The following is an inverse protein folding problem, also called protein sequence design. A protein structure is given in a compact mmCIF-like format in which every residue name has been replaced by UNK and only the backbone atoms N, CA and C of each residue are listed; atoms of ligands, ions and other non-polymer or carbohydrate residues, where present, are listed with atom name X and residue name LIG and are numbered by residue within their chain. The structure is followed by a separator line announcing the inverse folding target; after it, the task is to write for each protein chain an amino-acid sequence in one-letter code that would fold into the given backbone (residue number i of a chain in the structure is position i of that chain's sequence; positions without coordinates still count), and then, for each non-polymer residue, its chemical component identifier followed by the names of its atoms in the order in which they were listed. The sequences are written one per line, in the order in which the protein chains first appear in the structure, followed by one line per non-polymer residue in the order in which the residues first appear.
data_IF_043813766302
#
_entry.id   IF_043813766302
#
_cell.length_a   1.000
_cell.length_b   1.000
_cell.length_c   1.000
_cell.angle_alpha   90.00
_cell.angle_beta   90.00
_cell.angle_gamma   90.00
#
_symmetry.space_group_name_H-M   'P 1'
#
loop_
_entity.id
_entity.type
_entity.pdbx_description
1 polymer ?
#
# COMPACT_ATOMS: atom_id res chain seq x y z
N UNK A 1 25.92 29.68 33.09
CA UNK A 1 25.07 28.95 35.13
C UNK A 1 23.86 28.91 34.28
N UNK A 2 22.98 28.21 34.76
CA UNK A 2 23.39 26.58 35.17
C UNK A 2 22.40 25.14 34.46
N UNK A 3 23.46 24.28 34.39
CA UNK A 3 23.01 22.50 33.89
C UNK A 3 22.26 22.60 34.77
N UNK A 4 21.63 21.36 34.58
CA UNK A 4 20.61 20.47 35.22
C UNK A 4 20.02 19.29 34.67
N UNK A 5 20.92 18.29 34.00
CA UNK A 5 20.99 16.53 34.18
C UNK A 5 19.30 16.57 34.38
N UNK A 6 19.08 15.64 32.86
CA UNK A 6 18.02 14.45 32.77
C UNK A 6 18.77 13.10 32.96
N UNK A 7 18.22 12.51 33.98
CA UNK A 7 18.78 11.32 34.66
C UNK A 7 17.89 9.99 33.76
N UNK A 8 18.61 9.21 33.02
CA UNK A 8 18.44 8.45 32.38
C UNK A 8 17.65 7.02 33.40
N UNK A 9 16.80 6.41 33.56
CA UNK A 9 15.96 5.09 34.07
C UNK A 9 16.89 4.14 33.39
N UNK A 10 17.88 3.39 33.65
CA UNK A 10 18.28 1.88 32.67
C UNK A 10 16.76 1.06 33.65
N UNK A 11 16.53 0.24 32.87
CA UNK A 11 15.69 -0.62 33.77
C UNK A 11 15.81 -1.85 33.02
N UNK A 12 17.29 -2.76 33.44
CA UNK A 12 17.79 -4.01 33.30
C UNK A 12 16.84 -5.15 33.70
N UNK A 13 16.19 -5.84 33.25
CA UNK A 13 15.38 -6.79 33.21
C UNK A 13 16.84 -7.94 33.38
N UNK A 14 16.81 -8.88 34.58
CA UNK A 14 18.37 -9.34 34.60
C UNK A 14 17.60 -11.03 34.44
N UNK A 15 18.15 -12.02 33.39
CA UNK A 15 17.91 -13.33 33.04
C UNK A 15 17.95 -14.16 33.74
N UNK A 16 17.15 -14.95 33.70
CA UNK A 16 17.07 -16.82 34.79
C UNK A 16 16.38 -17.46 33.27
N UNK A 17 16.68 -18.78 33.18
CA UNK A 17 16.12 -19.87 32.02
C UNK A 17 15.14 -20.12 33.13
N UNK A 18 14.04 -20.67 32.64
CA UNK A 18 12.78 -21.95 33.09
C UNK A 18 12.15 -22.00 31.73
N UNK A 19 12.59 -23.22 31.47
CA UNK A 19 11.28 -24.27 30.84
C UNK A 19 10.43 -24.39 31.66
N UNK A 20 9.11 -24.25 30.80
CA UNK A 20 7.54 -24.69 31.42
C UNK A 20 6.94 -24.23 30.55
N UNK A 21 5.57 -25.14 30.42
CA UNK A 21 4.29 -24.52 29.18
C UNK A 21 3.41 -23.11 29.41
N UNK A 22 3.45 -22.95 28.13
CA UNK A 22 2.10 -21.58 27.88
C UNK A 22 1.64 -20.86 29.22
N UNK A 23 1.89 -19.89 29.48
CA UNK A 23 0.71 -19.11 30.17
C UNK A 23 0.72 -17.86 29.43
N UNK A 24 -0.56 -17.40 28.97
CA UNK A 24 -0.59 -15.84 28.76
C UNK A 24 0.34 -15.07 29.56
N UNK A 25 1.55 -14.15 29.42
CA UNK A 25 1.36 -13.31 29.58
C UNK A 25 0.98 -11.73 28.82
N UNK A 26 0.18 -11.55 29.57
CA UNK A 26 -0.10 -9.84 28.75
C UNK A 26 0.64 -9.10 28.86
N UNK A 27 2.05 -9.22 28.02
CA UNK A 27 2.66 -7.99 27.86
C UNK A 27 2.03 -7.36 26.21
N UNK A 28 1.63 -6.28 26.44
CA UNK A 28 1.16 -5.40 25.54
C UNK A 28 2.55 -4.58 25.19
N UNK A 29 3.16 -5.69 24.16
CA UNK A 29 4.07 -4.69 23.21
C UNK A 29 3.85 -3.99 22.19
N UNK A 30 3.84 -2.29 23.47
CA UNK A 30 3.57 -0.97 22.93
C UNK A 30 4.30 -0.75 22.00
N UNK A 31 4.56 -1.01 20.64
CA UNK A 31 4.87 -0.69 19.56
C UNK A 31 5.04 0.70 19.74
N UNK A 32 5.63 1.87 19.94
CA UNK A 32 5.91 2.86 19.82
C UNK A 32 6.58 3.07 18.56
N UNK A 33 5.74 3.06 17.46
CA UNK A 33 6.35 3.61 16.09
C UNK A 33 6.37 5.12 15.86
N UNK A 34 7.60 5.00 16.09
CA UNK A 34 7.93 6.95 16.09
C UNK A 34 7.55 6.64 14.51
N UNK A 35 7.17 7.49 13.76
CA UNK A 35 7.04 8.30 12.15
C UNK A 35 6.27 7.99 11.41
N UNK A 36 5.20 8.61 10.89
CA UNK A 36 4.30 8.76 9.85
C UNK A 36 4.23 8.18 8.54
N UNK A 37 4.58 7.05 8.65
CA UNK A 37 4.43 6.17 7.91
C UNK A 37 3.38 5.36 8.16
N UNK A 38 2.42 5.30 7.10
CA UNK A 38 1.19 4.91 7.46
C UNK A 38 1.12 3.57 6.71
N UNK A 39 1.42 2.31 7.59
CA UNK A 39 1.73 0.94 7.48
C UNK A 39 0.38 -0.12 7.70
N UNK A 40 -0.38 0.55 8.68
CA UNK A 40 -1.52 -0.73 9.04
C UNK A 40 -2.95 -0.36 8.91
N UNK A 41 -3.80 -1.07 8.48
CA UNK A 41 -5.25 -0.51 8.14
C UNK A 41 -5.86 0.79 9.37
N UNK A 42 -5.44 0.71 10.45
CA UNK A 42 -5.64 1.74 11.34
C UNK A 42 -5.50 3.07 10.50
N UNK A 43 -3.94 3.26 10.05
CA UNK A 43 -3.39 4.29 9.52
C UNK A 43 -3.67 5.07 7.93
N UNK A 44 -5.03 4.37 7.62
CA UNK A 44 -5.04 4.25 6.04
C UNK A 44 -6.46 3.86 5.90
N UNK A 45 -7.43 4.29 7.64
CA UNK A 45 -8.90 4.21 6.63
C UNK A 45 -9.25 5.63 6.70
N UNK A 46 -10.01 5.26 5.31
CA UNK A 46 -10.99 6.59 4.64
C UNK A 46 -11.45 7.55 5.95
N UNK A 47 -11.35 9.22 5.28
CA UNK A 47 -12.42 9.69 6.02
C UNK A 47 -13.62 9.92 5.27
N UNK A 48 -14.17 9.48 4.45
CA UNK A 48 -15.17 9.46 3.91
C UNK A 48 -15.90 7.62 4.53
N UNK A 49 -17.12 8.06 4.01
CA UNK A 49 -18.12 7.36 5.09
C UNK A 49 -18.69 6.32 4.44
N UNK A 50 -18.35 5.10 4.23
CA UNK A 50 -18.52 3.66 3.13
C UNK A 50 -19.60 3.21 4.04
N UNK A 51 -20.73 3.40 5.07
CA UNK A 51 -21.41 2.80 5.98
C UNK A 51 -22.85 3.19 4.88
N UNK A 52 -24.12 1.71 5.27
CA UNK A 52 -25.41 2.35 4.93
C UNK A 52 -25.93 1.62 6.05
N UNK A 53 -26.96 1.88 6.88
CA UNK A 53 -27.93 1.46 7.91
C UNK A 53 -28.79 0.11 6.98
N UNK A 54 -29.12 -0.71 7.43
CA UNK A 54 -29.76 -1.98 7.23
C UNK A 54 -31.54 -1.16 7.30
N UNK A 55 -31.87 -0.28 7.64
CA UNK A 55 -33.30 0.31 7.58
C UNK A 55 -33.51 1.12 6.04
N UNK A 56 -32.26 1.92 5.57
CA UNK A 56 -31.96 2.19 4.45
C UNK A 56 -32.46 1.76 3.40
N UNK A 57 -33.03 2.80 2.42
CA UNK A 57 -33.59 2.03 1.02
C UNK A 57 -32.44 1.64 0.18
N UNK A 58 -32.87 0.73 -0.92
CA UNK A 58 -31.98 0.25 -1.87
C UNK A 58 -31.66 1.46 -2.66
N UNK A 59 -32.65 2.67 -3.02
CA UNK A 59 -32.33 3.30 -4.00
C UNK A 59 -31.64 4.71 -3.27
N UNK A 60 -31.08 4.73 -2.06
CA UNK A 60 -30.50 5.36 -1.23
C UNK A 60 -29.07 4.48 -1.30
N UNK A 61 -28.82 3.63 -1.02
CA UNK A 61 -27.73 2.87 -1.07
C UNK A 61 -27.22 2.21 -2.83
N UNK A 62 -27.79 2.79 -3.89
CA UNK A 62 -27.51 2.57 -4.88
C UNK A 62 -27.16 3.99 -4.98
N UNK A 63 -27.76 4.70 -4.94
CA UNK A 63 -26.82 6.34 -4.86
C UNK A 63 -25.52 6.67 -4.37
N UNK A 64 -25.53 6.46 -3.24
CA UNK A 64 -24.58 6.39 -2.41
C UNK A 64 -23.30 5.62 -2.98
N UNK A 65 -23.35 4.30 -3.30
CA UNK A 65 -22.75 3.88 -4.24
C UNK A 65 -21.67 4.26 -5.50
N UNK A 66 -22.52 4.67 -6.54
CA UNK A 66 -22.05 5.56 -7.51
C UNK A 66 -21.43 7.17 -6.93
N UNK A 67 -22.35 7.54 -6.20
CA UNK A 67 -21.53 8.88 -5.17
C UNK A 67 -20.21 8.62 -5.27
N UNK A 68 -19.62 7.68 -4.43
CA UNK A 68 -18.85 7.55 -3.91
C UNK A 68 -17.39 6.67 -4.94
N UNK A 69 -18.41 6.09 -5.86
CA UNK A 69 -17.28 5.44 -7.20
C UNK A 69 -16.64 3.68 -6.59
N UNK A 70 -17.90 3.73 -5.70
CA UNK A 70 -17.84 2.17 -4.79
C UNK A 70 -18.67 1.28 -5.66
N UNK A 71 -18.51 -0.06 -5.94
CA UNK A 71 -19.46 -1.38 -5.72
C UNK A 71 -20.28 -1.87 -4.54
N UNK A 72 -19.65 -1.36 -3.33
CA UNK A 72 -19.89 -2.28 -2.20
C UNK A 72 -20.49 -1.27 -0.97
N UNK A 73 -20.90 -0.99 -0.21
CA UNK A 73 -21.28 -0.61 1.24
C UNK A 73 -21.31 -1.46 2.11
N UNK A 74 -20.73 -1.35 3.63
CA UNK A 74 -20.82 -1.66 4.56
C UNK A 74 -22.12 -1.52 5.07
N UNK A 75 -22.78 -2.70 5.23
CA UNK A 75 -23.88 -2.57 5.98
C UNK A 75 -24.11 -2.69 7.42
N UNK A 76 -24.59 -1.57 8.51
CA UNK A 76 -24.44 -1.63 9.67
C UNK A 76 -26.05 -1.46 10.32
N UNK A 77 -25.73 -2.09 11.57
CA UNK A 77 -26.99 -2.37 12.58
C UNK A 77 -26.99 -1.72 13.84
N UNK A 78 -27.36 -0.17 14.63
CA UNK A 78 -26.70 -0.01 16.00
C UNK A 78 -25.06 -0.12 15.98
N UNK A 79 -24.29 0.74 14.82
CA UNK A 79 -23.30 0.57 14.92
C UNK A 79 -22.58 -1.25 14.58
N UNK A 80 -23.17 -1.59 14.49
CA UNK A 80 -22.78 -3.25 14.36
C UNK A 80 -22.90 -3.58 12.82
N UNK A 81 -20.86 -3.97 12.52
CA UNK A 81 -20.92 -4.30 11.06
C UNK A 81 -21.53 -5.52 10.97
N UNK A 82 -22.83 -6.08 10.05
CA UNK A 82 -23.49 -6.89 9.54
C UNK A 82 -22.83 -7.71 8.12
N UNK A 83 -22.42 -6.96 7.30
CA UNK A 83 -21.60 -7.49 6.45
C UNK A 83 -21.54 -6.43 4.52
N UNK A 84 -20.86 -6.66 3.77
CA UNK A 84 -20.99 -5.88 2.39
C UNK A 84 -21.99 -5.68 1.44
N UNK A 85 -22.85 -4.99 1.10
CA UNK A 85 -23.46 -5.61 0.42
C UNK A 85 -23.08 -4.78 -1.13
N UNK A 86 -23.45 -5.45 -2.33
CA UNK A 86 -22.88 -4.91 -3.14
C UNK A 86 -23.82 -4.33 -4.35
N UNK A 87 -23.72 -3.32 -5.03
CA UNK A 87 -24.38 -2.98 -6.07
C UNK A 87 -24.63 -4.09 -7.42
N UNK A 88 -24.90 -5.56 -7.36
CA UNK A 88 -24.74 -5.99 -8.28
C UNK A 88 -26.23 -7.13 -7.79
N UNK A 89 -26.07 -6.93 -6.33
CA UNK A 89 -26.80 -7.89 -5.56
C UNK A 89 -28.53 -7.06 -5.19
N UNK A 90 -28.40 -5.71 -5.71
CA UNK A 90 -29.42 -4.58 -5.37
C UNK A 90 -29.88 -3.52 -6.12
N UNK A 91 -28.91 -3.84 -7.64
CA UNK A 91 -29.39 -2.54 -8.52
C UNK A 91 -31.13 -3.10 -9.68
N UNK A 92 -31.13 -4.22 -9.32
CA UNK A 92 -32.31 -4.99 -10.06
C UNK A 92 -33.80 -4.55 -9.33
N UNK A 93 -33.19 -4.33 -7.65
CA UNK A 93 -34.43 -4.20 -7.18
C UNK A 93 -35.42 -2.89 -6.89
N UNK A 94 -36.48 -3.73 -6.17
CA UNK A 94 -37.45 -2.09 -6.24
C UNK A 94 -36.82 -1.02 -5.47
N UNK A 95 -36.54 0.36 -5.54
CA UNK A 95 -35.32 0.98 -5.08
C UNK A 95 -36.08 1.88 -3.56
N UNK A 96 -37.34 1.35 -3.42
CA UNK A 96 -38.46 1.04 -2.23
C UNK A 96 -38.42 0.38 -1.07
N UNK A 97 -37.68 -0.47 -1.52
CA UNK A 97 -37.40 -1.68 -0.82
C UNK A 97 -36.41 -1.10 0.35
N UNK A 98 -36.41 -1.75 2.27
CA UNK A 98 -35.02 -1.51 3.19
C UNK A 98 -34.56 -2.11 2.75
N UNK A 99 -32.89 -2.49 3.23
CA UNK A 99 -32.55 -3.01 3.02
C UNK A 99 -32.29 -4.50 4.15
N UNK A 100 -32.63 -3.94 5.11
CA UNK A 100 -33.69 -5.31 6.09
C UNK A 100 -34.64 -6.43 5.80
N UNK A 101 -35.41 -6.09 4.81
CA UNK A 101 -36.58 -6.35 3.96
C UNK A 101 -36.37 -7.59 2.56
N UNK A 102 -35.20 -7.47 2.50
CA UNK A 102 -34.63 -8.11 1.22
C UNK A 102 -34.92 -9.49 1.49
N UNK A 103 -35.76 -10.54 1.15
CA UNK A 103 -35.56 -11.73 1.04
C UNK A 103 -33.67 -12.57 0.58
N UNK A 104 -33.60 -13.14 1.53
CA UNK A 104 -32.25 -13.97 0.93
C UNK A 104 -31.28 -12.38 0.32
N UNK A 105 -31.13 -11.80 1.12
CA UNK A 105 -29.97 -10.83 0.76
C UNK A 105 -28.33 -11.67 1.83
N UNK A 106 -27.60 -12.12 0.86
CA UNK A 106 -26.65 -12.63 1.39
C UNK A 106 -25.35 -11.59 1.53
N UNK A 107 -25.07 -10.74 2.72
CA UNK A 107 -23.86 -9.75 3.12
C UNK A 107 -22.67 -10.69 2.68
N UNK A 108 -21.71 -10.33 2.15
CA UNK A 108 -20.34 -10.81 2.68
C UNK A 108 -19.64 -10.07 4.04
N UNK A 109 -18.54 -11.38 3.96
CA UNK A 109 -18.32 -10.77 5.81
C UNK A 109 -16.95 -10.39 5.61
N UNK A 110 -16.20 -9.99 4.44
CA UNK A 110 -15.17 -9.63 3.78
C UNK A 110 -15.08 -8.35 5.16
N UNK A 111 -13.49 -7.96 6.35
CA UNK A 111 -13.08 -7.52 7.02
C UNK A 111 -11.90 -7.16 6.89
N UNK A 112 -11.12 -6.59 6.94
CA UNK A 112 -9.53 -6.30 7.92
C UNK A 112 -9.83 -5.98 9.31
N UNK A 113 -8.81 -6.04 10.46
CA UNK A 113 -8.31 -5.99 11.23
C UNK A 113 -7.10 -3.99 11.13
N UNK A 114 -7.64 -3.72 12.24
CA UNK A 114 -6.66 -2.36 12.19
C UNK A 114 -5.22 -2.49 12.25
N UNK A 115 -4.47 -3.36 12.69
CA UNK A 115 -3.72 -4.03 13.06
C UNK A 115 -2.92 -4.55 11.60
N UNK A 116 -3.83 -5.15 10.50
CA UNK A 116 -3.25 -5.55 9.02
C UNK A 116 -2.50 -4.54 8.29
N UNK A 117 -1.56 -5.52 7.91
CA UNK A 117 -0.40 -4.70 7.09
C UNK A 117 -0.82 -4.01 5.68
N UNK A 118 -0.54 -2.77 5.03
CA UNK A 118 -0.91 -2.27 3.56
C UNK A 118 -0.83 -3.71 2.68
N UNK A 119 0.17 -4.33 2.59
CA UNK A 119 0.60 -5.37 1.46
C UNK A 119 -0.39 -6.54 1.86
N UNK A 120 -0.42 -7.29 3.28
CA UNK A 120 -1.78 -7.95 3.28
C UNK A 120 -3.10 -7.43 3.40
N UNK A 121 -3.72 -6.01 3.46
CA UNK A 121 -4.82 -5.72 2.72
C UNK A 121 -4.85 -5.50 1.20
N UNK A 122 -3.95 -4.87 0.57
CA UNK A 122 -3.56 -5.21 -0.73
C UNK A 122 -3.79 -6.43 -1.41
N UNK A 123 -3.46 -7.96 -0.94
CA UNK A 123 -3.62 -8.77 -1.02
C UNK A 123 -4.99 -9.38 -1.11
N UNK A 124 -5.58 -8.96 0.00
CA UNK A 124 -6.92 -9.59 0.19
C UNK A 124 -8.04 -8.66 -0.69
N UNK A 125 -7.79 -7.18 -1.21
CA UNK A 125 -8.32 -6.75 -2.69
C UNK A 125 -8.41 -7.25 -3.56
N UNK A 126 -7.08 -8.06 -3.79
CA UNK A 126 -6.58 -9.20 -5.25
C UNK A 126 -7.65 -10.15 -4.83
N UNK A 127 -7.42 -10.93 -3.88
CA UNK A 127 -8.28 -12.31 -3.70
C UNK A 127 -9.52 -12.17 -3.66
N UNK A 128 -10.35 -11.04 -3.18
CA UNK A 128 -11.72 -10.59 -2.99
C UNK A 128 -12.36 -10.08 -3.90
N UNK A 129 -11.52 -9.53 -4.82
CA UNK A 129 -12.44 -8.05 -6.02
C UNK A 129 -13.42 -7.06 -5.87
N UNK A 130 -12.90 -6.83 -4.32
CA UNK A 130 -13.77 -5.90 -4.05
C UNK A 130 -13.49 -4.52 -4.17
N UNK A 131 -13.99 -3.53 -4.38
CA UNK A 131 -13.79 -2.27 -4.46
C UNK A 131 -13.36 -1.26 -3.40
N UNK A 132 -14.09 -2.27 -1.94
CA UNK A 132 -14.25 -1.56 -0.91
C UNK A 132 -13.64 -2.61 0.33
N UNK A 133 -13.32 -2.41 1.26
CA UNK A 133 -13.23 -3.53 2.32
C UNK A 133 -13.49 -2.70 4.03
N UNK A 134 -14.13 -2.93 4.59
CA UNK A 134 -14.29 -2.60 5.89
C UNK A 134 -13.10 -2.76 6.86
N UNK A 135 -13.01 -1.87 7.70
CA UNK A 135 -12.35 -1.87 9.03
C UNK A 135 -12.86 -2.47 10.41
N UNK A 136 -12.34 -3.70 10.68
CA UNK A 136 -13.28 -3.84 12.25
C UNK A 136 -12.42 -3.57 13.47
N UNK A 137 -12.06 -3.19 14.91
CA UNK A 137 -11.59 -3.48 15.59
C UNK A 137 -12.03 -4.94 16.42
N UNK A 138 -11.45 -5.45 17.32
CA UNK A 138 -11.11 -6.82 17.75
C UNK A 138 -12.62 -7.28 18.49
N UNK A 139 -13.56 -6.25 18.84
CA UNK A 139 -15.35 -6.08 18.96
C UNK A 139 -15.99 -6.16 18.02
N UNK A 140 -15.76 -6.76 16.56
CA UNK A 140 -16.51 -6.72 15.32
C UNK A 140 -17.24 -5.31 15.29
N UNK A 141 -16.50 -4.19 15.49
CA UNK A 141 -17.46 -2.93 15.51
C UNK A 141 -16.44 -1.79 14.37
N UNK A 142 -17.37 -2.16 13.43
CA UNK A 142 -16.73 -1.29 12.23
C UNK A 142 -16.47 0.29 12.79
N UNK A 143 -15.05 0.59 11.82
CA UNK A 143 -14.09 1.79 12.06
C UNK A 143 -13.92 2.41 11.15
N UNK A 144 -14.67 1.85 9.91
CA UNK A 144 -14.59 2.60 8.81
C UNK A 144 -13.81 1.71 7.74
N UNK A 145 -13.62 2.25 5.87
CA UNK A 145 -13.71 1.71 5.32
C UNK A 145 -12.67 1.88 4.18
N UNK A 146 -11.66 1.27 3.54
CA UNK A 146 -10.91 1.34 2.75
C UNK A 146 -11.25 0.97 1.15
N UNK A 147 -11.15 2.23 0.61
CA UNK A 147 -11.41 2.10 -1.02
C UNK A 147 -10.00 1.34 -1.58
N UNK A 148 -9.94 0.95 -2.92
CA UNK A 148 -9.12 0.72 -3.78
C UNK A 148 -8.45 1.46 -4.35
N UNK A 149 -9.05 2.93 -4.37
CA UNK A 149 -8.18 4.18 -5.02
C UNK A 149 -7.46 4.27 -3.98
N UNK A 150 -7.88 4.57 -2.76
CA UNK A 150 -7.23 5.18 -1.32
C UNK A 150 -5.75 4.17 -1.10
N UNK A 151 -6.02 2.52 -1.55
CA UNK A 151 -5.06 1.85 -0.78
C UNK A 151 -4.03 2.07 -2.23
N UNK A 152 -4.38 2.37 -3.28
CA UNK A 152 -3.31 2.46 -4.56
C UNK A 152 -2.55 3.54 -4.34
N UNK A 153 -3.26 4.47 -3.88
CA UNK A 153 -2.14 6.02 -3.45
C UNK A 153 -1.86 5.67 -2.37
N UNK A 154 -1.83 4.98 -1.17
CA UNK A 154 -1.02 4.39 -0.22
C UNK A 154 0.42 3.44 -0.41
N UNK A 155 0.12 2.61 -1.63
CA UNK A 155 1.19 2.06 -2.07
C UNK A 155 2.23 2.64 -2.81
N UNK A 156 1.34 3.96 -3.46
CA UNK A 156 2.33 4.45 -4.10
C UNK A 156 3.22 5.35 -3.03
N UNK A 157 3.06 6.01 -2.11
CA UNK A 157 3.78 6.15 -1.05
C UNK A 157 4.92 5.39 0.03
N UNK A 158 4.06 4.08 -0.11
CA UNK A 158 4.99 3.06 1.01
C UNK A 158 6.31 2.71 -0.28
N UNK A 159 5.90 2.89 -1.59
CA UNK A 159 6.97 2.48 -2.33
C UNK A 159 8.08 3.73 -2.89
N UNK A 160 7.57 4.66 -2.15
CA UNK A 160 8.55 5.99 -2.85
C UNK A 160 8.35 6.46 -4.01
N UNK A 161 7.31 6.14 -4.70
CA UNK A 161 6.71 6.42 -6.26
C UNK A 161 6.68 7.83 -6.56
N UNK A 162 6.50 8.51 -5.10
CA UNK A 162 5.70 10.06 -5.50
C UNK A 162 7.16 10.74 -4.85
N UNK A 163 8.44 10.37 -4.71
CA UNK A 163 9.04 11.04 -3.98
C UNK A 163 10.36 11.74 -5.40
N UNK A 164 10.80 12.30 -5.42
CA UNK A 164 11.37 12.71 -6.53
C UNK A 164 12.60 11.92 -6.67
N UNK A 165 13.18 11.81 -7.98
CA UNK A 165 14.86 11.11 -7.92
C UNK A 165 14.37 10.09 -9.51
N UNK A 166 15.22 8.76 -9.57
CA UNK A 166 15.28 8.44 -10.80
C UNK A 166 14.77 6.65 -10.28
N UNK A 167 14.74 5.98 -11.86
CA UNK A 167 14.64 4.76 -11.87
C UNK A 167 15.57 3.52 -12.41
N UNK A 168 15.88 3.20 -11.74
CA UNK A 168 17.16 1.86 -12.62
C UNK A 168 16.11 0.52 -12.93
N UNK A 169 16.63 -0.25 -13.91
CA UNK A 169 16.15 -1.45 -13.91
C UNK A 169 17.18 -2.18 -14.27
N UNK A 170 17.65 -3.68 -13.41
CA UNK A 170 18.87 -4.57 -13.41
C UNK A 170 17.73 -5.79 -13.96
N UNK A 171 18.50 -6.03 -14.87
CA UNK A 171 18.38 -7.99 -15.63
C UNK A 171 19.52 -8.51 -14.58
N UNK A 172 19.48 -9.44 -13.75
CA UNK A 172 20.11 -10.67 -13.83
C UNK A 172 19.76 -11.99 -13.51
N UNK A 173 20.39 -13.22 -13.08
CA UNK A 173 20.16 -14.33 -13.41
C UNK A 173 19.40 -14.51 -11.39
N UNK A 174 18.34 -14.83 -11.00
CA UNK A 174 17.94 -15.24 -9.90
C UNK A 174 19.13 -15.69 -8.48
N UNK A 175 20.11 -15.96 -9.65
CA UNK A 175 20.98 -16.61 -8.00
C UNK A 175 21.96 -15.59 -8.09
N UNK A 176 22.36 -14.71 -8.93
CA UNK A 176 23.27 -13.61 -8.92
C UNK A 176 22.55 -12.54 -7.84
N UNK A 177 21.51 -12.37 -7.47
CA UNK A 177 20.58 -11.30 -6.42
C UNK A 177 21.71 -11.58 -5.55
N UNK A 178 21.72 -10.16 -5.00
CA UNK A 178 22.42 -10.19 -3.62
C UNK A 178 21.54 -8.43 -3.58
N UNK A 179 20.98 -8.33 -2.72
CA UNK A 179 20.43 -6.71 -2.33
C UNK A 179 21.31 -5.89 -1.70
N UNK A 180 22.19 -6.33 -1.41
CA UNK A 180 23.59 -5.78 0.06
C UNK A 180 24.45 -5.38 -0.90
N UNK A 181 24.88 -6.17 -2.05
CA UNK A 181 25.96 -5.69 -3.02
C UNK A 181 25.40 -4.60 -3.82
N UNK A 182 24.20 -4.74 -4.15
CA UNK A 182 23.38 -3.83 -5.39
C UNK A 182 23.81 -2.51 -4.22
N UNK A 183 23.22 -2.40 -2.87
CA UNK A 183 22.92 -1.20 -2.07
C UNK A 183 24.30 -0.85 -1.98
N UNK A 184 25.52 -1.53 -2.30
CA UNK A 184 26.85 -1.36 -1.73
C UNK A 184 27.60 -0.62 -2.73
N UNK A 185 26.96 -1.04 -4.22
CA UNK A 185 27.28 -0.30 -5.51
C UNK A 185 26.81 1.37 -5.36
N UNK A 186 25.05 1.56 -4.99
CA UNK A 186 24.36 2.78 -5.27
C UNK A 186 25.25 3.35 -4.11
N UNK A 187 25.68 2.98 -2.59
CA UNK A 187 26.11 4.10 -1.76
C UNK A 187 27.55 4.64 -2.14
N UNK A 188 28.20 3.96 -2.69
CA UNK A 188 29.32 4.24 -3.16
C UNK A 188 29.98 5.53 -4.20
N UNK A 189 28.14 5.82 -4.95
CA UNK A 189 28.07 6.88 -5.83
C UNK A 189 27.24 7.76 -5.06
N UNK A 190 27.52 8.18 -3.81
CA UNK A 190 26.74 9.00 -2.64
C UNK A 190 24.78 8.70 -3.25
N UNK A 191 24.80 7.55 -3.29
CA UNK A 191 23.33 8.07 -4.08
C UNK A 191 22.53 6.38 -2.49
N UNK A 192 21.32 6.97 -2.36
CA UNK A 192 20.19 5.89 -1.53
C UNK A 192 19.32 5.27 -2.41
N UNK A 193 19.09 3.87 -2.26
CA UNK A 193 17.91 2.90 -2.87
C UNK A 193 16.52 3.44 -1.72
N UNK A 194 15.24 4.06 -2.66
CA UNK A 194 14.57 4.86 -1.31
C UNK A 194 13.27 3.27 -1.94
N UNK A 195 13.16 2.64 -3.02
CA UNK A 195 12.66 1.57 -2.47
C UNK A 195 13.12 0.19 -3.77
N UNK A 196 12.95 -1.02 -3.65
CA UNK A 196 13.35 -2.14 -3.97
C UNK A 196 12.28 -2.87 -4.89
N UNK A 197 12.03 -3.34 -5.94
CA UNK A 197 10.86 -4.19 -6.76
C UNK A 197 11.78 -5.58 -7.49
N UNK A 198 11.55 -6.16 -7.38
CA UNK A 198 11.32 -7.81 -8.09
C UNK A 198 10.57 -8.40 -8.58
N UNK A 199 10.92 -8.15 -10.11
CA UNK A 199 9.66 -9.00 -11.05
C UNK A 199 10.84 -10.45 -11.92
N UNK A 200 9.85 -11.44 -11.30
CA UNK A 200 10.22 -12.66 -12.26
C UNK A 200 9.73 -12.74 -13.83
N UNK A 201 10.70 -13.13 -14.38
CA UNK A 201 10.46 -13.81 -16.01
C UNK A 201 9.57 -14.75 -15.56
N UNK A 202 8.44 -15.50 -16.60
CA UNK A 202 7.63 -16.44 -15.99
C UNK A 202 9.02 -17.87 -16.99
N UNK A 203 8.74 -18.80 -16.49
CA UNK A 203 9.45 -19.93 -17.10
C UNK A 203 10.89 -19.63 -17.25
N UNK A 204 11.69 -18.77 -16.05
CA UNK A 204 13.17 -18.23 -17.17
C UNK A 204 13.69 -18.48 -15.50
N UNK A 205 15.29 -18.40 -14.92
CA UNK A 205 15.72 -18.38 -13.72
C UNK A 205 16.23 -16.52 -14.14
N UNK A 206 15.88 -15.49 -15.02
CA UNK A 206 15.81 -14.37 -14.98
C UNK A 206 14.87 -13.24 -13.69
N UNK A 207 15.70 -12.22 -13.45
CA UNK A 207 14.43 -11.50 -12.85
C UNK A 207 15.48 -9.97 -13.08
N UNK A 208 13.81 -9.11 -13.27
CA UNK A 208 14.62 -7.95 -13.17
C UNK A 208 14.34 -6.81 -11.52
N UNK A 209 15.33 -6.47 -11.37
CA UNK A 209 15.37 -5.47 -9.80
C UNK A 209 15.21 -3.89 -10.24
N UNK A 210 13.88 -3.52 -10.14
CA UNK A 210 13.64 -1.95 -10.55
C UNK A 210 13.82 -1.41 -8.70
N UNK A 211 14.80 -0.37 -9.10
CA UNK A 211 15.49 0.22 -8.28
C UNK A 211 15.49 1.93 -8.02
N UNK A 212 14.30 2.77 -7.26
CA UNK A 212 13.92 3.90 -6.89
C UNK A 212 14.81 4.46 -6.38
N UNK A 213 15.66 5.77 -6.50
CA UNK A 213 17.14 6.14 -6.38
C UNK A 213 16.76 7.96 -5.58
N UNK A 214 16.90 8.23 -4.83
CA UNK A 214 17.02 9.38 -4.29
C UNK A 214 18.00 10.58 -4.87
N UNK A 215 18.64 10.32 -6.49
CA UNK A 215 19.13 11.35 -7.22
C UNK A 215 18.69 11.00 -8.00
N UNK A 216 18.83 12.64 -9.33
CA UNK A 216 18.44 12.46 -10.53
C UNK A 216 19.90 12.50 -11.54
N UNK A 217 21.04 12.70 -10.81
CA UNK A 217 22.23 12.19 -11.59
C UNK A 217 22.63 10.53 -11.09
N UNK A 218 22.55 9.77 -12.54
CA UNK A 218 22.51 8.38 -11.94
C UNK A 218 23.72 7.77 -12.45
N UNK A 219 24.66 8.65 -13.25
CA UNK A 219 25.51 8.33 -14.40
C UNK A 219 26.78 7.41 -13.80
N UNK A 220 27.20 8.19 -12.52
CA UNK A 220 27.91 7.12 -11.73
C UNK A 220 27.64 5.93 -11.52
N UNK A 221 26.80 6.08 -10.81
CA UNK A 221 25.13 4.81 -10.72
C UNK A 221 25.01 3.37 -11.74
N UNK A 222 25.13 4.15 -13.02
CA UNK A 222 25.12 3.35 -14.56
C UNK A 222 26.17 2.72 -14.14
N UNK A 223 27.46 3.67 -14.52
CA UNK A 223 28.94 3.20 -14.63
C UNK A 223 29.50 1.98 -13.94
N UNK A 224 29.18 2.47 -12.80
CA UNK A 224 29.14 1.34 -11.40
C UNK A 224 28.60 -0.32 -11.31
N UNK A 225 27.41 -0.05 -11.76
CA UNK A 225 26.69 -1.60 -12.16
C UNK A 225 26.97 -2.30 -13.29
N UNK A 226 27.28 -1.32 -14.37
CA UNK A 226 28.42 -2.16 -15.46
C UNK A 226 29.70 -2.55 -15.27
N UNK A 227 30.23 -1.81 -14.45
CA UNK A 227 31.90 -2.45 -14.29
C UNK A 227 31.38 -3.44 -13.69
N UNK A 228 30.30 -3.73 -12.42
CA UNK A 228 30.43 -4.68 -11.52
C UNK A 228 29.44 -6.09 -12.75
N UNK A 229 29.49 -5.62 -13.75
CA UNK A 229 29.06 -7.06 -14.64
C UNK A 229 27.52 -6.88 -14.49
N UNK A 230 26.54 -5.88 -13.87
CA UNK A 230 25.16 -5.90 -13.87
C UNK A 230 24.79 -5.11 -15.46
N UNK A 231 23.91 -5.92 -16.13
CA UNK A 231 22.74 -5.54 -17.07
C UNK A 231 21.59 -4.28 -16.56
N UNK A 232 22.37 -3.19 -17.04
CA UNK A 232 21.39 -2.20 -16.96
C UNK A 232 20.39 -2.11 -18.28
N UNK A 233 19.10 -2.41 -18.31
CA UNK A 233 18.27 -2.73 -19.28
C UNK A 233 17.46 -1.22 -19.59
N UNK A 234 17.10 -0.49 -18.43
CA UNK A 234 16.52 0.91 -18.36
C UNK A 234 16.68 1.71 -17.46
N UNK A 235 16.41 3.13 -17.72
CA UNK A 235 16.90 3.80 -16.34
C UNK A 235 15.52 5.15 -16.96
N UNK A 236 15.15 5.94 -16.15
CA UNK A 236 14.43 7.14 -15.95
C UNK A 236 14.59 7.80 -15.24
N UNK A 237 14.82 9.46 -15.62
CA UNK A 237 15.18 10.26 -14.68
C UNK A 237 13.84 11.40 -14.92
N UNK A 238 14.24 12.39 -14.23
CA UNK A 238 13.00 13.14 -14.51
C UNK A 238 13.20 14.35 -16.01
N UNK A 239 14.97 14.62 -15.88
CA UNK A 239 14.99 15.82 -17.28
C UNK A 239 14.84 14.14 -18.81
N UNK A 240 15.09 13.55 -18.31
CA UNK A 240 14.56 12.37 -19.80
C UNK A 240 13.43 12.42 -19.75
N UNK A 241 12.56 12.77 -19.29
CA UNK A 241 10.88 12.63 -19.11
C UNK A 241 10.76 14.26 -20.17
N UNK A 242 11.23 14.98 -19.19
CA UNK A 242 11.12 16.86 -19.93
C UNK A 242 11.70 16.45 -20.91
N UNK A 243 12.77 15.66 -21.41
CA UNK A 243 13.68 16.00 -22.83
C UNK A 243 13.05 15.24 -23.92
N UNK A 244 12.32 14.17 -23.53
CA UNK A 244 11.62 13.29 -24.29
C UNK A 244 10.19 13.96 -24.91
N UNK A 245 9.60 15.10 -23.92
CA UNK A 245 8.27 15.53 -23.81
C UNK A 245 8.69 16.46 -25.06
N UNK A 246 9.72 17.61 -24.59
CA UNK A 246 10.13 18.70 -25.36
C UNK A 246 10.39 17.73 -27.53
N UNK A 247 11.44 16.72 -27.17
CA UNK A 247 11.57 16.02 -28.66
C UNK A 247 10.21 15.48 -28.82
N UNK A 248 9.28 14.82 -28.75
CA UNK A 248 7.60 15.03 -28.94
C UNK A 248 7.24 15.64 -29.71
N UNK A 249 7.32 17.37 -28.83
CA UNK A 249 6.78 18.70 -28.74
C UNK A 249 7.62 19.20 -30.39
N UNK A 250 8.79 18.98 -30.53
CA UNK A 250 9.68 19.35 -31.53
C UNK A 250 9.40 18.61 -32.62
N UNK A 251 9.03 17.32 -32.62
CA UNK A 251 8.55 16.18 -33.40
C UNK A 251 7.34 16.69 -34.22
N UNK A 252 6.15 16.78 -33.42
CA UNK A 252 5.24 17.63 -33.66
C UNK A 252 5.07 18.71 -34.62
N UNK A 253 5.33 19.54 -34.15
CA UNK A 253 5.84 20.69 -34.61
C UNK A 253 6.55 21.10 -36.58
N UNK A 254 7.62 19.69 -36.31
CA UNK A 254 8.11 20.08 -37.34
C UNK A 254 7.05 19.11 -38.11
N UNK A 255 6.17 18.31 -37.68
CA UNK A 255 5.01 17.82 -38.82
C UNK A 255 4.47 18.71 -39.23
N UNK A 256 3.61 19.83 -38.39
CA UNK A 256 2.79 20.99 -38.67
C UNK A 256 3.19 22.14 -39.73
N UNK A 257 4.62 22.17 -39.46
CA UNK A 257 5.42 23.16 -40.64
C UNK A 257 5.76 22.68 -41.94
N UNK A 258 4.78 21.53 -42.11
CA UNK A 258 4.65 20.98 -43.60
C UNK A 258 3.76 21.58 -43.93
#
# INVERSE_FOLDING_TARGET
MIWSSVSEKRNFCNGGYIEGPYNHCGCECVLQVHNNRKMFGKDIISEVDYTVESSHLVGDAVRLMENLEVSELAVVKDNIYLGLVSMDDIIDLDASLHLCDIANLELRRDSIDLGDHVLHIYQKFIASGLSLIPVLDGNLQLKGGISRGELFIHLGKLFNLTDPGSLIVLKLDRRDYSLGEIGRIVEQENTSILSSLISGVPDSQQIYVSLKLNSFDIQGVIQSFERFDYEVVAYFTEESYEDFLTDRYNEFINFLEI
#
